data_IF_579285611615
#
_entry.id   IF_579285611615
#
_cell.length_a   1.000
_cell.length_b   1.000
_cell.length_c   1.000
_cell.angle_alpha   90.00
_cell.angle_beta   90.00
_cell.angle_gamma   90.00
#
_symmetry.space_group_name_H-M   'P 1'
#
loop_
_entity.id
_entity.type
_entity.pdbx_description
1 polymer ?
#
# COMPACT_ATOMS: atom_id res chain seq x y z
N UNK A 1 -23.33 11.99 25.19
CA UNK A 1 -24.24 11.36 25.40
C UNK A 1 -23.84 9.82 24.75
N UNK A 2 -24.26 8.62 25.56
CA UNK A 2 -24.13 7.36 25.13
C UNK A 2 -24.47 6.38 24.80
N UNK A 3 -25.33 5.36 23.75
CA UNK A 3 -26.09 4.38 23.30
C UNK A 3 -25.84 3.24 23.58
N UNK A 4 -26.84 2.48 24.19
CA UNK A 4 -26.19 0.64 24.53
C UNK A 4 -27.34 -0.31 23.77
N UNK A 5 -26.72 -1.17 23.45
CA UNK A 5 -27.65 -2.44 22.72
C UNK A 5 -27.17 -3.76 23.09
N UNK A 6 -27.86 -4.29 22.66
CA UNK A 6 -27.42 -6.17 23.01
C UNK A 6 -27.35 -6.55 21.09
N UNK A 7 -25.94 -7.29 21.47
CA UNK A 7 -26.11 -8.27 20.03
C UNK A 7 -26.20 -9.90 20.95
N UNK A 8 -27.81 -10.70 20.20
CA UNK A 8 -27.50 -11.34 20.53
C UNK A 8 -27.69 -12.68 19.37
N UNK A 9 -26.48 -13.32 19.69
CA UNK A 9 -26.07 -14.58 18.68
C UNK A 9 -26.19 -15.80 18.90
N UNK A 10 -27.56 -16.61 18.10
CA UNK A 10 -28.23 -17.96 18.64
C UNK A 10 -27.60 -18.79 18.04
N UNK A 11 -27.01 -20.23 18.01
CA UNK A 11 -26.77 -21.23 16.91
C UNK A 11 -28.16 -21.92 17.38
N UNK A 12 -28.53 -22.51 16.02
CA UNK A 12 -29.16 -23.54 16.03
C UNK A 12 -29.20 -24.70 16.12
N UNK A 13 -28.98 -25.08 17.08
CA UNK A 13 -28.56 -26.61 17.81
C UNK A 13 -29.63 -27.51 17.54
N UNK A 14 -29.28 -28.99 16.96
CA UNK A 14 -29.63 -30.40 16.69
C UNK A 14 -30.23 -30.91 18.33
N UNK A 15 -31.65 -30.62 18.34
CA UNK A 15 -32.46 -31.23 19.64
C UNK A 15 -32.12 -30.67 21.05
N UNK A 16 -30.90 -30.18 21.25
CA UNK A 16 -30.80 -30.15 23.02
C UNK A 16 -30.44 -28.38 23.18
N UNK A 17 -31.57 -27.64 23.18
CA UNK A 17 -31.80 -26.31 23.72
C UNK A 17 -30.60 -25.42 23.01
N UNK A 18 -31.26 -24.22 23.19
CA UNK A 18 -30.86 -22.57 22.00
C UNK A 18 -29.28 -22.16 23.04
N UNK A 19 -28.17 -22.43 22.67
CA UNK A 19 -27.00 -21.87 23.12
C UNK A 19 -26.96 -20.75 22.43
N UNK A 20 -27.50 -19.66 23.41
CA UNK A 20 -27.12 -18.00 22.99
C UNK A 20 -26.08 -17.70 23.69
N UNK A 21 -24.87 -16.80 22.91
CA UNK A 21 -24.32 -15.56 23.43
C UNK A 21 -24.67 -14.60 22.87
N UNK A 22 -24.20 -13.54 24.18
CA UNK A 22 -24.49 -12.32 24.29
C UNK A 22 -23.82 -11.34 24.27
N UNK A 23 -23.99 -9.89 24.35
CA UNK A 23 -22.75 -9.18 24.35
C UNK A 23 -23.41 -8.14 24.65
N UNK A 24 -23.15 -7.00 25.11
CA UNK A 24 -23.52 -5.57 25.36
C UNK A 24 -22.17 -4.34 25.03
N UNK A 25 -23.31 -3.90 23.71
CA UNK A 25 -22.20 -2.84 23.29
C UNK A 25 -22.81 -1.63 23.04
N UNK A 26 -22.08 -0.95 23.77
CA UNK A 26 -21.90 0.49 24.11
C UNK A 26 -21.09 1.63 22.99
N UNK A 27 -21.70 2.50 22.47
CA UNK A 27 -21.34 3.51 21.66
C UNK A 27 -21.82 5.27 21.86
N UNK A 28 -20.73 5.55 21.29
CA UNK A 28 -20.68 7.90 21.66
C UNK A 28 -20.03 8.16 20.38
N UNK A 29 -20.89 9.01 19.80
CA UNK A 29 -20.44 9.94 18.68
C UNK A 29 -19.18 10.30 19.73
N UNK A 30 -17.87 10.88 19.28
CA UNK A 30 -16.58 11.57 19.88
C UNK A 30 -17.06 13.25 20.02
N UNK A 31 -16.71 13.97 21.11
CA UNK A 31 -17.21 15.04 21.05
C UNK A 31 -16.65 16.16 20.44
N UNK A 32 -15.26 16.10 19.70
CA UNK A 32 -14.75 16.57 18.79
C UNK A 32 -14.69 15.71 17.48
N UNK A 33 -15.15 16.74 16.21
CA UNK A 33 -15.09 16.96 15.14
C UNK A 33 -14.72 17.23 14.48
N UNK A 34 -13.39 16.65 13.79
CA UNK A 34 -12.17 17.30 12.97
C UNK A 34 -13.00 17.77 11.55
N UNK A 35 -12.44 18.90 11.27
CA UNK A 35 -12.69 19.26 9.69
C UNK A 35 -13.29 17.99 8.62
N UNK A 36 -12.16 16.99 8.99
CA UNK A 36 -12.20 15.73 7.65
C UNK A 36 -12.67 14.42 8.43
N UNK A 37 -12.94 14.16 9.31
CA UNK A 37 -13.68 12.79 9.57
C UNK A 37 -14.84 13.35 11.01
N UNK A 38 -14.82 12.26 11.55
CA UNK A 38 -15.75 12.54 12.45
C UNK A 38 -15.05 10.45 13.06
N UNK A 39 -15.83 10.70 14.27
CA UNK A 39 -15.71 9.21 15.29
C UNK A 39 -16.69 8.93 15.99
N UNK A 40 -16.70 7.58 16.10
CA UNK A 40 -17.78 6.77 17.05
C UNK A 40 -16.56 5.88 18.46
N UNK A 41 -16.95 6.05 19.49
CA UNK A 41 -16.22 5.04 20.19
C UNK A 41 -17.13 4.31 20.52
N UNK A 42 -16.80 2.54 20.70
CA UNK A 42 -17.70 1.39 21.07
C UNK A 42 -17.02 0.68 21.90
N UNK A 43 -17.34 0.11 22.79
CA UNK A 43 -16.97 -0.72 24.11
C UNK A 43 -18.22 -2.02 24.12
N UNK A 44 -17.38 -2.96 24.24
CA UNK A 44 -18.09 -4.19 23.34
C UNK A 44 -17.59 -5.13 24.97
N UNK A 45 -18.72 -5.94 25.91
CA UNK A 45 -18.79 -6.33 26.81
C UNK A 45 -19.61 -7.95 26.50
N UNK A 46 -18.65 -9.17 26.82
CA UNK A 46 -19.45 -10.36 26.69
C UNK A 46 -20.53 -10.48 27.81
N UNK A 47 -21.87 -11.28 27.89
CA UNK A 47 -22.55 -11.02 28.62
C UNK A 47 -22.30 -12.11 29.54
N UNK A 48 -22.38 -12.49 30.52
CA UNK A 48 -22.67 -13.69 31.65
C UNK A 48 -23.80 -14.60 31.72
N UNK A 49 -24.72 -15.06 31.07
CA UNK A 49 -25.72 -15.85 31.12
C UNK A 49 -25.63 -16.04 32.75
N UNK A 50 -26.97 -16.00 33.33
CA UNK A 50 -26.84 -16.21 34.85
C UNK A 50 -27.12 -17.79 34.76
N UNK A 51 -26.47 -19.00 34.50
CA UNK A 51 -26.72 -20.38 34.66
C UNK A 51 -25.96 -21.07 34.29
N UNK A 52 -24.47 -20.90 33.58
CA UNK A 52 -23.45 -21.28 33.15
C UNK A 52 -22.24 -21.03 33.44
N UNK A 53 -21.82 -21.18 34.50
CA UNK A 53 -20.41 -20.71 35.24
C UNK A 53 -19.27 -21.99 34.58
N UNK A 54 -18.33 -21.84 34.35
CA UNK A 54 -17.58 -22.46 33.77
C UNK A 54 -16.96 -23.66 32.58
N UNK A 55 -17.37 -22.97 31.46
CA UNK A 55 -17.34 -23.41 30.81
C UNK A 55 -17.06 -22.56 29.64
N UNK A 56 -16.13 -21.80 29.11
CA UNK A 56 -16.10 -20.80 28.18
C UNK A 56 -14.91 -20.95 27.19
N UNK A 57 -14.35 -22.41 27.05
CA UNK A 57 -13.27 -22.62 26.11
C UNK A 57 -14.08 -24.22 25.50
N UNK A 58 -14.14 -23.70 24.37
CA UNK A 58 -14.72 -24.69 23.26
C UNK A 58 -15.05 -24.13 22.20
N UNK A 59 -14.57 -23.86 21.35
CA UNK A 59 -14.59 -24.17 19.57
C UNK A 59 -15.35 -22.80 19.00
N UNK A 60 -14.78 -21.49 18.92
CA UNK A 60 -15.08 -20.60 18.11
C UNK A 60 -15.00 -20.41 16.94
N UNK A 61 -15.13 -21.39 16.39
CA UNK A 61 -14.67 -21.85 14.52
C UNK A 61 -15.63 -22.19 13.71
N UNK A 62 -17.01 -21.73 14.39
CA UNK A 62 -18.17 -22.28 13.71
C UNK A 62 -18.73 -20.74 13.75
N UNK A 63 -18.13 -19.94 13.51
CA UNK A 63 -18.91 -18.26 13.24
C UNK A 63 -18.34 -18.30 11.71
N UNK A 64 -17.84 -18.96 11.10
CA UNK A 64 -17.00 -19.08 9.38
C UNK A 64 -17.58 -19.69 9.06
N UNK A 65 -18.60 -20.39 9.34
CA UNK A 65 -19.30 -21.50 7.81
C UNK A 65 -20.76 -19.92 7.61
N UNK A 66 -20.88 -20.98 5.96
CA UNK A 66 -21.97 -20.07 5.03
C UNK A 66 -23.36 -19.65 5.61
N UNK A 67 -23.41 -19.37 6.76
CA UNK A 67 -25.25 -19.10 7.54
C UNK A 67 -24.97 -17.76 8.25
N UNK A 68 -24.26 -16.67 7.48
CA UNK A 68 -23.86 -15.40 7.77
C UNK A 68 -24.76 -14.55 8.53
N UNK A 69 -25.92 -14.50 7.55
CA UNK A 69 -27.01 -12.95 7.59
C UNK A 69 -28.27 -13.34 8.72
N UNK A 70 -28.63 -15.10 9.22
CA UNK A 70 -29.59 -15.43 10.30
C UNK A 70 -29.67 -15.00 11.61
N UNK A 71 -28.10 -14.92 12.05
CA UNK A 71 -28.22 -15.15 13.02
C UNK A 71 -27.45 -14.06 14.57
N UNK A 72 -26.98 -13.19 13.92
CA UNK A 72 -26.78 -12.07 14.26
C UNK A 72 -28.40 -10.52 15.01
N UNK A 73 -28.63 -10.84 16.11
CA UNK A 73 -29.55 -9.80 16.24
C UNK A 73 -29.55 -8.87 17.12
N UNK A 74 -30.41 -7.18 16.40
CA UNK A 74 -29.75 -6.25 17.41
C UNK A 74 -30.83 -5.73 18.25
N UNK A 75 -30.81 -6.07 19.46
CA UNK A 75 -32.05 -5.68 20.36
C UNK A 75 -31.91 -4.09 21.30
N UNK A 76 -32.58 -3.13 21.10
CA UNK A 76 -31.96 -1.99 21.75
C UNK A 76 -32.85 -2.28 22.73
N UNK A 77 -32.82 -2.00 23.93
CA UNK A 77 -33.04 -2.36 25.47
C UNK A 77 -34.12 -0.52 25.70
N UNK A 78 -34.02 0.95 24.80
CA UNK A 78 -34.95 1.80 24.71
C UNK A 78 -35.90 2.08 23.94
N UNK A 79 -36.18 0.35 22.97
CA UNK A 79 -37.35 0.36 22.12
C UNK A 79 -37.67 -0.80 22.26
N UNK A 80 -38.60 -0.64 23.68
CA UNK A 80 -39.36 -1.76 23.66
C UNK A 80 -39.98 -2.49 22.78
N UNK A 81 -39.89 -3.96 22.34
CA UNK A 81 -40.56 -4.97 21.60
C UNK A 81 -40.00 -5.18 20.29
N UNK A 82 -38.85 -4.33 19.42
CA UNK A 82 -38.67 -5.02 18.60
C UNK A 82 -37.13 -5.01 18.16
N UNK A 83 -36.44 -6.46 18.12
CA UNK A 83 -35.66 -6.95 17.81
C UNK A 83 -34.92 -6.72 16.70
N UNK A 84 -34.55 -5.94 15.62
CA UNK A 84 -33.82 -5.81 14.72
C UNK A 84 -33.02 -6.58 14.21
N UNK A 85 -34.03 -7.68 13.39
CA UNK A 85 -33.16 -9.43 13.05
C UNK A 85 -32.05 -7.89 11.63
N UNK A 86 -31.37 -8.75 11.33
CA UNK A 86 -30.51 -8.11 10.19
C UNK A 86 -30.22 -6.86 10.30
N UNK A 87 -30.06 -5.87 10.74
CA UNK A 87 -29.97 -4.93 10.94
C UNK A 87 -28.05 -4.90 10.81
N UNK A 88 -27.37 -5.89 11.09
CA UNK A 88 -26.35 -5.84 11.20
C UNK A 88 -25.65 -7.22 10.14
N UNK A 89 -26.80 -7.64 9.12
CA UNK A 89 -26.59 -8.56 7.96
C UNK A 89 -25.40 -7.95 7.35
N UNK A 90 -24.67 -9.00 6.18
CA UNK A 90 -23.36 -8.38 5.14
C UNK A 90 -24.39 -7.22 4.47
N UNK A 91 -25.81 -7.86 3.59
CA UNK A 91 -26.09 -6.48 3.30
C UNK A 91 -26.28 -5.31 3.60
N UNK A 92 -26.75 -4.99 4.98
CA UNK A 92 -26.95 -3.93 5.73
C UNK A 92 -25.96 -2.78 6.10
N UNK A 93 -24.46 -3.46 6.54
CA UNK A 93 -23.28 -2.91 6.97
C UNK A 93 -22.27 -3.17 5.72
N UNK A 94 -22.02 -4.52 5.18
CA UNK A 94 -21.16 -4.61 4.20
C UNK A 94 -20.53 -5.69 5.09
N UNK A 95 -19.76 -6.59 3.67
CA UNK A 95 -18.86 -7.60 4.26
C UNK A 95 -18.10 -7.50 5.48
N UNK A 96 -16.94 -6.68 4.64
CA UNK A 96 -15.89 -5.86 5.52
C UNK A 96 -16.18 -5.84 6.65
N UNK A 97 -17.31 -5.17 7.68
CA UNK A 97 -17.61 -4.56 8.88
C UNK A 97 -17.81 -5.47 9.42
N UNK A 98 -18.82 -6.39 8.74
CA UNK A 98 -19.66 -7.71 9.69
C UNK A 98 -18.23 -8.72 9.56
N UNK A 99 -17.62 -9.05 9.29
CA UNK A 99 -16.21 -9.65 8.97
C UNK A 99 -15.42 -9.22 10.31
N UNK A 100 -15.02 -7.75 10.85
CA UNK A 100 -14.47 -7.17 11.60
C UNK A 100 -15.16 -7.06 13.00
N UNK A 101 -16.61 -6.80 13.00
CA UNK A 101 -17.09 -7.02 14.14
C UNK A 101 -17.47 -8.43 14.62
N UNK A 102 -17.45 -9.65 13.65
CA UNK A 102 -17.40 -11.13 14.69
C UNK A 102 -16.29 -11.54 14.75
N UNK A 103 -15.04 -10.71 14.52
CA UNK A 103 -13.39 -11.40 14.93
C UNK A 103 -13.34 -10.27 16.06
N UNK A 104 -13.95 -9.03 16.43
CA UNK A 104 -13.98 -8.27 17.63
C UNK A 104 -14.40 -9.02 18.34
N UNK A 105 -16.10 -9.48 18.07
CA UNK A 105 -16.98 -10.31 19.04
C UNK A 105 -16.22 -11.23 19.61
N UNK A 106 -15.42 -12.36 19.04
CA UNK A 106 -14.75 -13.62 19.11
C UNK A 106 -13.42 -13.13 20.22
N UNK A 107 -13.13 -11.99 20.00
CA UNK A 107 -12.11 -12.21 21.21
C UNK A 107 -12.29 -11.01 22.39
N UNK A 108 -13.62 -10.89 22.35
CA UNK A 108 -14.61 -10.13 24.08
C UNK A 108 -14.56 -11.56 24.80
N UNK A 109 -13.69 -11.53 26.19
CA UNK A 109 -14.09 -12.62 27.28
C UNK A 109 -14.84 -11.89 27.68
N UNK A 110 -15.44 -12.91 29.45
CA UNK A 110 -16.14 -12.21 30.15
C UNK A 110 -15.44 -11.53 31.14
N UNK A 111 -14.11 -11.32 31.02
CA UNK A 111 -13.11 -10.67 31.91
C UNK A 111 -12.10 -9.55 31.07
N UNK A 112 -11.99 -9.32 29.48
CA UNK A 112 -12.24 -8.61 28.77
C UNK A 112 -12.72 -7.98 27.47
N UNK A 113 -13.22 -6.77 28.30
CA UNK A 113 -13.80 -5.45 27.16
C UNK A 113 -12.81 -5.49 25.79
N UNK A 114 -14.00 -5.64 24.46
CA UNK A 114 -12.89 -5.27 23.50
C UNK A 114 -13.33 -3.28 23.41
N UNK A 115 -12.22 -2.53 23.11
CA UNK A 115 -12.88 -0.94 22.58
C UNK A 115 -12.56 -0.83 20.79
N UNK A 116 -13.35 0.31 20.21
CA UNK A 116 -12.92 -0.31 19.09
C UNK A 116 -13.39 1.50 18.77
N UNK A 117 -12.73 2.13 18.06
CA UNK A 117 -12.98 3.74 16.97
C UNK A 117 -13.26 3.42 15.55
N UNK A 118 -14.83 3.78 15.09
CA UNK A 118 -15.05 3.88 13.98
C UNK A 118 -14.79 5.25 13.39
N UNK A 119 -14.13 5.46 11.95
CA UNK A 119 -14.00 6.64 11.11
C UNK A 119 -14.61 6.45 10.12
N UNK A 120 -15.47 7.96 10.24
CA UNK A 120 -15.92 8.63 8.48
C UNK A 120 -15.28 9.86 8.29
N UNK A 121 -15.14 9.86 7.23
CA UNK A 121 -14.78 11.01 6.37
C UNK A 121 -16.39 12.18 6.41
N UNK A 122 -15.86 13.40 6.43
CA UNK A 122 -16.61 14.74 6.45
C UNK A 122 -16.65 14.72 5.09
N UNK A 123 -18.13 15.61 4.57
CA UNK A 123 -18.04 16.02 3.56
C UNK A 123 -18.62 15.47 2.43
N UNK A 124 -18.62 15.64 1.00
CA UNK A 124 -19.33 15.46 0.00
C UNK A 124 -17.94 14.70 -1.13
N UNK A 125 -17.83 13.96 -1.56
CA UNK A 125 -17.18 13.54 -2.58
C UNK A 125 -16.58 11.89 -2.41
N UNK A 126 -15.95 11.10 -3.51
CA UNK A 126 -15.36 10.01 -3.16
C UNK A 126 -13.96 9.72 -2.30
N UNK A 127 -14.07 8.62 -1.50
CA UNK A 127 -12.94 8.46 -0.79
C UNK A 127 -11.28 8.71 -1.49
N UNK A 128 -10.69 9.37 -0.64
CA UNK A 128 -9.21 9.19 -1.73
C UNK A 128 -8.26 7.98 -1.88
N UNK A 129 -8.68 7.13 -1.17
CA UNK A 129 -7.90 5.60 -0.43
C UNK A 129 -8.67 4.82 0.20
N UNK A 130 -9.37 3.97 0.02
CA UNK A 130 -10.35 3.06 0.46
C UNK A 130 -9.35 2.83 2.07
N UNK A 131 -8.34 2.12 2.04
CA UNK A 131 -7.19 1.70 3.05
C UNK A 131 -6.36 3.01 3.85
N UNK A 132 -7.37 4.80 3.57
CA UNK A 132 -6.60 5.23 4.34
C UNK A 132 -6.52 5.33 5.62
N UNK A 133 -7.50 4.51 6.23
CA UNK A 133 -7.13 4.47 7.79
C UNK A 133 -5.96 3.66 8.60
N UNK A 134 -6.30 2.33 8.15
CA UNK A 134 -5.00 1.03 8.43
C UNK A 134 -3.70 1.95 7.74
N UNK A 135 -3.42 2.95 6.99
CA UNK A 135 -2.39 3.34 6.30
C UNK A 135 -1.94 4.09 7.52
N UNK A 136 -2.73 5.00 7.49
CA UNK A 136 -2.49 6.32 8.33
C UNK A 136 -2.01 5.81 10.05
N UNK A 137 -2.79 4.97 10.32
CA UNK A 137 -2.57 3.96 11.64
C UNK A 137 -1.42 3.27 11.94
N UNK A 138 -1.04 3.10 10.63
CA UNK A 138 0.49 2.22 10.90
C UNK A 138 1.13 2.77 12.21
N UNK A 139 2.00 1.56 12.44
CA UNK A 139 2.78 1.95 14.16
C UNK A 139 2.70 2.94 15.04
N UNK A 140 1.24 2.48 15.13
CA UNK A 140 0.36 3.56 16.64
C UNK A 140 0.43 2.34 17.78
N UNK A 141 0.71 2.60 19.04
CA UNK A 141 1.76 2.37 19.98
C UNK A 141 0.09 1.29 20.47
N UNK A 142 -1.03 2.02 20.76
CA UNK A 142 -1.89 1.79 21.68
C UNK A 142 -3.48 0.93 20.62
N UNK A 143 -3.13 0.65 19.38
CA UNK A 143 -3.63 -0.06 18.18
C UNK A 143 -3.32 -1.42 18.19
N UNK A 144 -4.02 -2.47 18.38
CA UNK A 144 -4.12 -3.60 17.95
C UNK A 144 -4.06 -4.27 16.85
N UNK A 145 -5.44 -3.58 16.00
CA UNK A 145 -5.76 -3.78 14.79
C UNK A 145 -6.58 -2.52 13.68
N UNK A 146 -6.47 -2.43 12.77
CA UNK A 146 -7.30 -1.43 11.76
C UNK A 146 -7.69 -2.10 10.65
N UNK A 147 -8.76 -1.77 10.29
CA UNK A 147 -9.60 -2.51 8.49
C UNK A 147 -10.03 -1.43 7.81
N UNK A 148 -10.02 -1.31 6.76
CA UNK A 148 -10.30 -0.39 5.45
C UNK A 148 -11.59 -1.08 5.14
N UNK A 149 -12.86 -0.16 5.87
CA UNK A 149 -14.01 -0.41 5.83
C UNK A 149 -14.94 0.17 4.30
N UNK A 150 -13.97 1.17 3.54
CA UNK A 150 -14.54 1.58 2.61
C UNK A 150 -14.00 0.99 1.29
N UNK A 151 -15.13 0.96 0.49
CA UNK A 151 -14.60 0.50 -0.80
C UNK A 151 -13.95 1.77 -2.14
N UNK A 152 -13.13 1.34 -2.95
CA UNK A 152 -12.11 2.12 -4.06
C UNK A 152 -13.25 2.65 -4.17
N UNK A 153 -13.09 4.68 -4.19
CA UNK A 153 -13.96 5.67 -4.82
C UNK A 153 -15.47 5.65 -4.20
N UNK A 154 -15.45 4.95 -3.51
CA UNK A 154 -17.10 4.63 -2.44
C UNK A 154 -17.02 6.57 -2.11
N UNK A 155 -18.30 6.75 -2.33
CA UNK A 155 -19.14 8.01 -2.46
C UNK A 155 -19.64 7.82 -0.96
N UNK A 156 -19.15 9.61 -0.12
CA UNK A 156 -19.94 9.84 1.54
C UNK A 156 -20.42 10.99 0.48
N UNK A 157 -21.54 11.63 1.51
CA UNK A 157 -22.52 12.22 1.55
C UNK A 157 -22.47 12.60 3.14
N UNK A 158 -22.61 14.15 3.41
CA UNK A 158 -22.38 14.76 4.40
C UNK A 158 -23.06 14.82 5.25
N UNK A 159 -23.09 13.51 5.83
CA UNK A 159 -23.96 12.69 6.80
C UNK A 159 -23.17 12.69 8.00
N UNK A 160 -23.50 14.07 9.08
CA UNK A 160 -22.90 13.61 10.67
C UNK A 160 -23.21 12.81 11.53
N UNK A 161 -22.83 11.93 11.92
CA UNK A 161 -22.92 11.36 13.17
C UNK A 161 -23.18 12.23 14.13
N UNK A 162 -24.45 11.65 15.19
CA UNK A 162 -25.53 12.60 15.94
C UNK A 162 -25.17 11.09 17.23
N UNK A 163 -25.85 11.90 18.53
CA UNK A 163 -25.79 10.71 19.58
C UNK A 163 -27.32 10.50 19.47
N UNK A 164 -28.13 9.94 18.25
CA UNK A 164 -28.93 8.99 17.89
C UNK A 164 -29.03 8.50 16.36
N UNK A 165 -27.70 8.74 16.04
CA UNK A 165 -27.04 7.70 15.10
C UNK A 165 -27.26 6.10 15.39
N UNK A 166 -27.62 4.91 14.70
CA UNK A 166 -27.65 3.55 15.06
C UNK A 166 -26.34 2.90 14.80
N UNK A 167 -26.02 1.84 15.65
CA UNK A 167 -24.94 1.24 14.99
C UNK A 167 -24.76 0.76 14.04
N UNK A 168 -26.17 0.24 12.94
CA UNK A 168 -26.36 -0.77 12.00
C UNK A 168 -25.62 0.78 10.72
N UNK A 169 -25.99 2.27 11.01
CA UNK A 169 -25.35 3.39 10.27
C UNK A 169 -24.01 3.93 10.42
N UNK A 170 -23.67 3.88 11.58
CA UNK A 170 -22.11 3.53 12.15
C UNK A 170 -20.89 2.89 11.07
N UNK A 171 -21.36 1.69 11.39
CA UNK A 171 -20.52 0.51 10.36
C UNK A 171 -20.51 0.97 8.75
N UNK A 172 -21.92 1.22 8.28
CA UNK A 172 -22.15 1.48 7.34
C UNK A 172 -21.24 2.34 6.54
N UNK A 173 -21.53 3.56 7.26
CA UNK A 173 -20.31 4.88 6.91
C UNK A 173 -19.40 4.72 7.35
N UNK A 174 -18.99 4.13 7.97
CA UNK A 174 -17.52 4.01 7.84
C UNK A 174 -16.48 3.83 7.47
N UNK A 175 -15.47 4.85 7.32
CA UNK A 175 -14.18 4.51 6.09
C UNK A 175 -13.57 3.39 6.73
N UNK A 176 -13.16 3.40 7.98
CA UNK A 176 -12.15 1.78 8.91
C UNK A 176 -12.93 2.17 10.06
N UNK A 177 -11.80 0.67 10.52
CA UNK A 177 -12.09 0.90 11.87
C UNK A 177 -11.06 0.49 12.52
N UNK A 178 -10.95 0.79 14.06
CA UNK A 178 -9.33 0.73 14.79
C UNK A 178 -9.65 0.18 16.03
N UNK A 179 -8.83 -1.26 16.05
CA UNK A 179 -9.46 -1.67 17.63
C UNK A 179 -8.33 -1.61 18.49
N UNK A 180 -8.37 -1.26 19.60
CA UNK A 180 -7.66 -0.63 20.85
C UNK A 180 -7.22 -2.14 21.40
N UNK A 181 -5.59 -1.69 21.41
CA UNK A 181 -4.90 -2.57 22.53
C UNK A 181 -4.86 -1.71 24.05
N UNK A 182 -5.07 -2.43 24.85
CA UNK A 182 -5.14 -1.59 26.62
C UNK A 182 -3.81 -1.59 26.31
N UNK A 183 -3.56 0.04 26.92
CA UNK A 183 -2.17 -0.03 27.35
C UNK A 183 -1.68 -0.95 28.70
N UNK A 184 -0.62 -1.58 28.81
CA UNK A 184 -0.03 -2.57 29.56
C UNK A 184 -0.86 -2.30 31.31
N UNK A 185 -1.07 -0.85 31.80
CA UNK A 185 -1.74 -1.09 32.90
C UNK A 185 -2.90 0.31 32.66
N UNK A 186 -3.35 0.86 31.91
CA UNK A 186 -4.35 1.42 31.17
C UNK A 186 -5.32 1.11 30.98
N UNK A 187 -6.21 2.38 31.41
CA UNK A 187 -7.96 2.17 30.95
C UNK A 187 -8.24 1.84 29.62
N UNK A 188 -9.36 1.43 29.02
CA UNK A 188 -9.82 1.95 28.14
C UNK A 188 -9.78 3.52 27.64
N UNK A 189 -10.23 3.77 28.30
CA UNK A 189 -10.77 5.88 28.29
C UNK A 189 -8.93 6.09 27.96
N UNK A 190 -8.30 5.41 28.94
CA UNK A 190 -6.61 5.79 28.60
C UNK A 190 -6.21 5.50 26.98
N UNK A 191 -6.89 4.67 26.83
CA UNK A 191 -6.43 4.65 25.50
C UNK A 191 -6.68 5.34 23.86
N UNK A 192 -8.58 5.57 24.10
CA UNK A 192 -9.00 6.86 23.62
C UNK A 192 -8.36 7.69 23.79
N UNK A 193 -7.79 8.08 25.00
CA UNK A 193 -7.26 9.47 24.95
C UNK A 193 -5.89 9.47 24.42
N UNK A 194 -4.89 8.31 24.78
CA UNK A 194 -3.92 8.52 24.29
C UNK A 194 -4.54 8.11 22.57
N UNK A 195 -5.04 7.96 21.43
CA UNK A 195 -5.60 7.89 20.23
C UNK A 195 -6.03 9.21 19.54
N UNK A 196 -6.30 10.08 20.26
CA UNK A 196 -6.97 11.24 19.95
C UNK A 196 -5.69 12.19 18.98
N UNK A 197 -4.60 12.01 19.85
CA UNK A 197 -3.58 13.18 19.20
C UNK A 197 -3.02 12.52 18.35
N UNK A 198 -3.37 10.73 17.44
CA UNK A 198 -2.90 10.25 16.84
C UNK A 198 -3.78 10.65 15.65
N UNK A 199 -5.21 10.28 15.81
CA UNK A 199 -6.20 10.64 14.81
C UNK A 199 -5.90 11.89 14.28
N UNK A 200 -5.51 12.74 15.29
CA UNK A 200 -5.42 14.66 14.75
C UNK A 200 -4.48 14.39 13.69
N UNK A 201 -3.05 13.99 14.16
CA UNK A 201 -1.95 14.33 13.23
C UNK A 201 -2.00 13.48 11.75
N UNK A 202 -2.95 12.93 11.70
CA UNK A 202 -2.86 11.38 10.59
C UNK A 202 -3.58 11.94 9.67
N UNK A 203 -4.98 11.98 10.37
CA UNK A 203 -6.34 12.21 9.64
C UNK A 203 -6.69 13.46 9.29
N UNK A 204 -6.04 14.75 9.98
CA UNK A 204 -6.29 16.03 9.35
C UNK A 204 -5.88 16.41 8.05
N UNK A 205 -6.10 15.13 7.11
CA UNK A 205 -5.86 15.75 5.68
C UNK A 205 -7.41 15.37 4.86
N UNK A 206 -7.68 15.75 3.52
CA UNK A 206 -8.27 15.99 2.88
C UNK A 206 -8.97 14.08 2.55
N UNK A 207 -9.93 14.05 2.79
CA UNK A 207 -9.93 12.35 3.05
C UNK A 207 -10.56 11.85 2.04
N UNK A 208 -11.64 12.94 0.93
CA UNK A 208 -12.71 12.78 0.21
C UNK A 208 -11.85 13.77 -1.24
N UNK A 209 -12.26 13.79 -2.18
CA UNK A 209 -12.17 14.52 -3.11
C UNK A 209 -13.35 14.06 -4.00
N UNK A 210 -14.09 15.73 -4.87
CA UNK A 210 -14.99 15.44 -6.10
C UNK A 210 -14.35 14.76 -7.34
N UNK A 211 -14.86 14.47 -8.36
CA UNK A 211 -14.44 13.91 -9.45
C UNK A 211 -13.58 12.77 -9.76
N UNK A 212 -13.01 12.04 -8.15
CA UNK A 212 -12.54 10.65 -9.30
C UNK A 212 -13.46 9.72 -9.78
N UNK A 213 -12.71 9.04 -10.71
CA UNK A 213 -12.94 8.22 -11.81
C UNK A 213 -11.61 6.70 -11.05
N UNK A 214 -12.55 5.58 -11.26
CA UNK A 214 -11.79 4.65 -11.95
C UNK A 214 -10.57 4.99 -12.97
N UNK A 215 -9.41 4.52 -12.87
CA UNK A 215 -8.63 4.65 -14.01
C UNK A 215 -8.01 2.96 -14.42
N UNK A 216 -7.47 2.99 -15.52
CA UNK A 216 -6.70 1.65 -16.09
C UNK A 216 -5.85 2.37 -16.58
N UNK A 217 -4.39 1.87 -15.69
CA UNK A 217 -3.40 1.85 -16.34
C UNK A 217 -2.70 0.70 -16.45
N UNK A 218 -1.53 0.61 -17.40
CA UNK A 218 -0.67 0.22 -18.20
C UNK A 218 1.04 -0.79 -16.98
N UNK A 219 0.77 -1.32 -16.67
CA UNK A 219 2.30 -1.64 -15.49
C UNK A 219 3.25 -2.42 -16.88
N UNK A 220 4.63 -1.87 -17.12
CA UNK A 220 5.71 -2.99 -17.99
C UNK A 220 6.36 -3.40 -17.14
N UNK A 221 6.67 -4.56 -17.48
CA UNK A 221 7.16 -5.93 -16.48
C UNK A 221 6.60 -6.31 -15.36
N UNK A 222 6.15 -5.76 -14.62
CA UNK A 222 5.04 -5.98 -13.41
C UNK A 222 5.61 -6.31 -11.93
N UNK A 223 6.81 -5.92 -12.02
CA UNK A 223 7.77 -6.00 -10.93
C UNK A 223 8.79 -7.45 -10.93
N UNK A 224 10.38 -7.36 -10.86
CA UNK A 224 11.04 -8.55 -10.48
C UNK A 224 11.03 -9.18 -9.36
N UNK A 225 10.52 -10.55 -9.55
CA UNK A 225 11.01 -11.54 -8.51
C UNK A 225 9.89 -11.47 -7.36
N UNK A 226 8.68 -11.08 -7.15
CA UNK A 226 7.67 -11.44 -6.21
C UNK A 226 7.96 -12.66 -5.03
N UNK A 227 7.36 -12.73 -3.67
CA UNK A 227 7.12 -11.31 -3.01
C UNK A 227 7.90 -10.55 -2.30
N UNK A 228 9.06 -11.40 -1.74
CA UNK A 228 9.47 -10.81 -0.38
C UNK A 228 11.26 -10.52 -1.07
N UNK A 229 11.90 -10.02 -2.01
CA UNK A 229 12.96 -10.77 -2.52
C UNK A 229 13.54 -8.49 -3.10
N UNK A 230 12.75 -7.60 -2.11
CA UNK A 230 13.10 -6.58 -1.79
C UNK A 230 13.08 -5.75 -3.16
N UNK A 231 11.77 -5.40 -3.66
CA UNK A 231 11.41 -4.37 -4.16
C UNK A 231 9.76 -3.90 -4.71
N UNK A 232 9.23 -2.45 -4.00
CA UNK A 232 7.85 -3.21 -3.47
C UNK A 232 6.65 -3.48 -4.59
N UNK A 233 6.80 -4.16 -4.52
CA UNK A 233 6.13 -5.01 -5.83
C UNK A 233 4.40 -5.28 -5.18
N UNK A 234 4.13 -6.06 -4.59
CA UNK A 234 2.83 -6.36 -3.86
C UNK A 234 2.06 -5.13 -3.00
N UNK A 235 2.91 -4.05 -2.54
CA UNK A 235 1.94 -2.77 -1.97
C UNK A 235 1.51 -2.47 -3.39
N UNK A 236 2.42 -2.34 -4.22
CA UNK A 236 2.05 -1.03 -5.50
C UNK A 236 0.20 -1.33 -5.88
N UNK A 237 0.15 -3.06 -6.25
CA UNK A 237 -0.75 -3.22 -6.55
C UNK A 237 -1.94 -3.09 -5.53
N UNK A 238 -2.17 -3.28 -4.24
CA UNK A 238 -2.66 -3.25 -3.24
C UNK A 238 -3.10 -1.23 -3.39
N UNK A 239 -1.82 -0.67 -3.51
CA UNK A 239 -1.94 0.71 -3.93
C UNK A 239 -3.11 1.30 -4.83
N UNK A 240 -2.73 0.79 -5.86
CA UNK A 240 -3.31 0.77 -7.35
C UNK A 240 -5.48 0.60 -6.88
N UNK A 241 -5.44 -0.88 -6.17
CA UNK A 241 -7.01 -1.23 -5.87
C UNK A 241 -7.06 -0.10 -5.04
N UNK A 242 -6.63 0.28 -3.94
CA UNK A 242 -7.46 1.01 -2.99
C UNK A 242 -7.42 2.29 -3.35
N UNK A 243 -6.75 3.12 -4.48
CA UNK A 243 -6.85 4.17 -5.07
C UNK A 243 -8.35 3.94 -6.06
N UNK A 244 -8.72 2.69 -6.70
CA UNK A 244 -9.64 2.92 -7.66
C UNK A 244 -8.78 2.57 -9.13
N UNK A 245 -7.57 2.25 -9.05
CA UNK A 245 -7.08 2.29 -10.31
C UNK A 245 -6.80 0.34 -10.95
N UNK A 246 -7.19 0.00 -11.90
CA UNK A 246 -6.98 -1.33 -12.60
C UNK A 246 -5.54 -1.02 -13.10
N UNK A 247 -4.98 -2.08 -12.81
CA UNK A 247 -3.68 -2.27 -13.62
C UNK A 247 -3.45 -3.43 -14.65
N UNK A 248 -3.20 -3.49 -15.96
CA UNK A 248 -3.02 -4.00 -16.85
C UNK A 248 -1.64 -4.59 -16.90
N UNK A 249 -1.04 -5.33 -16.74
CA UNK A 249 0.33 -5.60 -16.53
C UNK A 249 0.74 -6.65 -18.25
N UNK A 250 1.88 -6.02 -18.54
CA UNK A 250 2.47 -5.91 -19.76
C UNK A 250 3.88 -6.84 -19.65
N UNK A 251 3.88 -7.99 -19.31
CA UNK A 251 5.28 -8.47 -19.48
C UNK A 251 5.03 -9.85 -20.07
N UNK A 252 6.63 -10.69 -19.81
CA UNK A 252 6.86 -11.93 -20.63
C UNK A 252 5.64 -13.17 -20.88
N UNK A 253 6.03 -13.84 -21.45
CA UNK A 253 5.07 -15.02 -21.14
C UNK A 253 6.19 -15.88 -20.29
N UNK A 254 4.86 -16.01 -19.36
CA UNK A 254 5.60 -17.44 -18.04
C UNK A 254 6.07 -15.99 -16.95
N UNK A 255 5.30 -15.01 -17.19
CA UNK A 255 6.12 -14.08 -15.84
C UNK A 255 5.16 -14.73 -14.70
N UNK A 256 5.59 -14.70 -13.12
CA UNK A 256 5.08 -15.05 -12.19
C UNK A 256 2.79 -14.52 -11.90
N UNK A 257 3.39 -13.49 -11.76
CA UNK A 257 1.99 -13.12 -11.57
C UNK A 257 0.77 -14.17 -12.38
N UNK A 258 1.48 -14.56 -13.78
CA UNK A 258 -0.16 -15.55 -14.54
C UNK A 258 0.34 -16.45 -14.10
N UNK A 259 1.67 -17.38 -13.11
CA UNK A 259 1.83 -18.65 -13.19
C UNK A 259 1.18 -19.02 -11.81
N UNK A 260 0.76 -17.95 -10.92
CA UNK A 260 0.78 -18.41 -9.67
C UNK A 260 -0.36 -17.88 -9.19
N UNK A 261 -1.49 -18.64 -9.10
CA UNK A 261 -2.77 -18.82 -8.51
C UNK A 261 -3.02 -17.22 -7.78
N UNK A 262 -2.30 -17.55 -6.45
CA UNK A 262 -2.44 -16.78 -5.53
C UNK A 262 -1.74 -15.15 -6.02
N UNK A 263 -0.83 -15.13 -7.16
CA UNK A 263 -1.27 -13.66 -7.51
C UNK A 263 -2.55 -12.98 -8.33
N UNK A 264 -3.16 -13.95 -9.14
CA UNK A 264 -4.31 -13.57 -10.07
C UNK A 264 -5.20 -12.37 -9.28
N UNK A 265 -5.16 -12.08 -8.72
CA UNK A 265 -5.83 -11.43 -8.22
C UNK A 265 -5.29 -9.77 -8.02
N UNK A 266 -4.33 -9.77 -8.47
CA UNK A 266 -3.25 -8.81 -8.35
C UNK A 266 -3.68 -7.61 -9.12
N UNK A 267 -3.41 -8.07 -10.57
CA UNK A 267 -3.60 -6.85 -11.73
C UNK A 267 -5.21 -7.03 -12.20
N UNK A 268 -5.19 -6.34 -12.62
CA UNK A 268 -7.07 -6.34 -13.29
C UNK A 268 -7.00 -7.44 -14.58
N UNK A 269 -6.02 -7.09 -15.50
CA UNK A 269 -5.50 -8.33 -16.75
C UNK A 269 -3.67 -8.36 -17.08
N UNK A 270 -3.70 -9.60 -17.69
CA UNK A 270 -2.22 -9.63 -17.82
C UNK A 270 -2.00 -9.89 -19.56
N UNK A 271 -1.86 -9.35 -19.98
CA UNK A 271 -1.10 -9.11 -21.72
C UNK A 271 -0.12 -9.07 -21.85
N UNK A 272 0.57 -10.25 -22.36
CA UNK A 272 2.12 -11.02 -22.66
C UNK A 272 2.47 -10.35 -23.69
N UNK A 273 3.87 -9.58 -23.41
CA UNK A 273 4.76 -8.68 -24.61
C UNK A 273 6.34 -9.21 -24.45
N UNK A 274 7.11 -9.47 -25.60
CA UNK A 274 8.42 -9.56 -25.36
C UNK A 274 9.14 -8.06 -25.18
N UNK A 275 9.49 -8.06 -23.54
CA UNK A 275 10.23 -7.79 -23.13
C UNK A 275 11.80 -7.13 -23.67
N UNK A 276 12.05 -6.23 -23.66
CA UNK A 276 13.93 -6.39 -24.15
C UNK A 276 14.21 -4.76 -24.28
N UNK A 277 15.70 -4.86 -24.83
CA UNK A 277 16.71 -3.74 -24.41
C UNK A 277 16.66 -2.88 -26.08
N UNK A 278 16.04 -3.79 -26.98
CA UNK A 278 16.28 -3.39 -28.18
C UNK A 278 14.99 -1.48 -28.88
N UNK A 279 15.57 -1.09 -30.20
CA UNK A 279 14.83 0.09 -30.11
C UNK A 279 13.57 0.01 -30.26
N UNK A 280 12.80 -1.05 -30.62
CA UNK A 280 11.42 -1.37 -30.61
C UNK A 280 10.65 -1.89 -29.60
N UNK A 281 11.31 -1.77 -28.84
CA UNK A 281 10.31 -2.30 -27.71
C UNK A 281 9.26 -1.45 -27.03
N UNK A 282 9.49 0.48 -27.22
CA UNK A 282 8.51 1.19 -26.93
C UNK A 282 7.47 1.28 -28.44
N UNK A 283 7.41 0.39 -29.37
CA UNK A 283 6.48 0.18 -30.24
C UNK A 283 5.71 -1.00 -30.10
N UNK A 284 6.31 -2.14 -29.15
CA UNK A 284 5.69 -3.11 -28.88
C UNK A 284 4.59 -3.23 -27.89
N UNK A 285 5.18 -2.30 -26.80
CA UNK A 285 4.01 -1.38 -25.75
C UNK A 285 3.51 -1.04 -26.46
N UNK A 286 3.32 0.02 -27.24
CA UNK A 286 2.16 0.72 -27.65
C UNK A 286 1.09 0.20 -28.52
N UNK A 287 1.60 -1.25 -29.46
CA UNK A 287 0.84 -1.74 -30.13
C UNK A 287 0.04 -2.90 -29.31
N UNK A 288 0.58 -3.44 -27.93
CA UNK A 288 -0.24 -4.16 -26.94
C UNK A 288 -1.17 -2.97 -26.64
N UNK A 289 -0.97 -2.32 -25.76
CA UNK A 289 -1.89 -0.48 -25.12
C UNK A 289 -3.06 -0.90 -26.52
N UNK A 290 -3.20 -0.07 -27.73
CA UNK A 290 -4.00 -0.02 -28.89
C UNK A 290 -4.67 -1.54 -28.82
N UNK A 291 -4.15 -2.63 -29.00
CA UNK A 291 -4.79 -3.76 -29.21
C UNK A 291 -5.76 -3.91 -27.89
N UNK A 292 -5.54 -4.12 -26.68
CA UNK A 292 -6.13 -4.26 -25.21
C UNK A 292 -7.17 -3.28 -25.31
N UNK A 293 -7.00 -1.74 -25.70
CA UNK A 293 -8.10 -0.23 -25.88
C UNK A 293 -9.28 -1.06 -27.03
N UNK A 294 -8.72 -1.41 -28.32
CA UNK A 294 -9.66 -2.28 -29.17
C UNK A 294 -10.60 -3.06 -28.73
N UNK A 295 -10.15 -3.81 -27.68
CA UNK A 295 -10.64 -5.64 -27.95
C UNK A 295 -11.59 -5.28 -26.07
N UNK A 296 -11.12 -4.21 -25.25
CA UNK A 296 -11.98 -4.12 -24.34
C UNK A 296 -13.13 -2.99 -24.26
N UNK A 297 -12.61 -2.07 -25.30
CA UNK A 297 -13.22 -0.55 -25.16
C UNK A 297 -13.15 0.36 -24.16
N UNK A 298 -12.10 0.20 -23.54
CA UNK A 298 -11.51 0.95 -21.91
C UNK A 298 -10.33 1.28 -23.19
N UNK A 299 -10.51 2.62 -23.21
CA UNK A 299 -8.90 3.73 -22.82
C UNK A 299 -7.97 3.21 -21.60
N UNK A 300 -6.54 3.53 -22.22
CA UNK A 300 -5.55 3.80 -21.11
C UNK A 300 -5.68 4.91 -20.47
N UNK A 301 -5.18 5.79 -19.29
CA UNK A 301 -4.77 6.70 -18.76
C UNK A 301 -3.60 6.97 -18.31
N UNK A 302 -2.45 6.05 -18.38
CA UNK A 302 -1.67 5.98 -17.89
C UNK A 302 -0.76 5.02 -18.45
N UNK A 303 1.20 5.18 -18.43
CA UNK A 303 1.62 3.80 -18.44
C UNK A 303 2.39 4.17 -17.15
N UNK A 304 2.84 3.26 -16.40
CA UNK A 304 3.98 2.88 -15.27
C UNK A 304 5.47 2.01 -15.60
N UNK A 305 6.49 1.94 -15.01
CA UNK A 305 7.29 0.92 -14.83
C UNK A 305 7.76 0.95 -13.16
N UNK A 306 8.36 0.18 -12.75
CA UNK A 306 9.64 0.08 -11.63
C UNK A 306 10.46 -0.37 -11.95
N UNK A 307 10.69 -0.77 -13.72
CA UNK A 307 12.24 -1.37 -13.51
C UNK A 307 12.95 0.28 -14.89
N UNK A 308 14.03 0.56 -14.04
CA UNK A 308 14.77 1.29 -14.10
C UNK A 308 14.87 2.05 -15.82
N UNK A 309 15.84 0.55 -16.17
CA UNK A 309 16.03 0.74 -17.99
C UNK A 309 14.34 0.39 -18.70
N UNK A 310 13.38 0.94 -17.92
CA UNK A 310 12.55 0.64 -19.30
C UNK A 310 11.77 2.27 -19.02
N UNK A 311 12.23 3.06 -18.17
CA UNK A 311 11.93 4.31 -17.87
C UNK A 311 11.65 5.51 -19.68
N UNK A 312 12.74 5.43 -20.30
CA UNK A 312 12.52 5.59 -21.57
C UNK A 312 11.78 5.11 -22.45
N UNK A 313 11.44 3.63 -22.73
CA UNK A 313 10.87 2.78 -23.73
C UNK A 313 9.35 2.96 -23.13
N UNK A 314 9.31 3.29 -21.81
CA UNK A 314 7.79 3.38 -21.73
C UNK A 314 7.28 5.22 -21.90
N UNK A 315 8.07 5.86 -21.46
CA UNK A 315 7.96 7.21 -22.11
C UNK A 315 7.64 7.55 -23.20
N UNK A 316 8.44 6.86 -24.48
CA UNK A 316 8.44 7.32 -25.33
C UNK A 316 6.87 6.45 -25.98
N UNK A 317 6.35 5.24 -25.08
CA UNK A 317 5.66 4.83 -25.63
C UNK A 317 4.31 5.74 -25.62
N UNK A 318 4.57 6.44 -23.99
CA UNK A 318 3.38 7.16 -23.65
C UNK A 318 2.97 8.18 -24.22
N UNK A 319 4.45 8.89 -24.88
CA UNK A 319 4.23 10.38 -26.02
C UNK A 319 3.82 9.79 -26.96
N UNK A 320 3.91 8.15 -28.02
CA UNK A 320 3.05 7.93 -28.95
C UNK A 320 1.20 7.54 -29.26
N UNK A 321 1.30 7.67 -27.45
CA UNK A 321 -0.57 6.83 -27.20
C UNK A 321 -0.97 8.53 -26.70
N UNK A 322 0.08 9.54 -26.51
CA UNK A 322 -0.71 11.07 -26.23
C UNK A 322 -1.28 10.91 -24.30
N UNK A 323 -0.63 9.98 -23.76
CA UNK A 323 -0.65 9.85 -22.50
C UNK A 323 0.30 10.65 -21.79
N UNK A 324 0.08 11.47 -20.54
CA UNK A 324 0.83 11.90 -19.51
C UNK A 324 2.10 11.19 -19.42
N UNK A 325 2.99 11.85 -19.85
CA UNK A 325 4.73 11.28 -19.63
C UNK A 325 5.81 12.32 -18.79
N UNK A 326 6.44 11.73 -18.37
CA UNK A 326 8.00 12.74 -17.77
C UNK A 326 8.65 12.72 -18.82
N UNK A 327 9.44 13.64 -18.93
CA UNK A 327 10.44 14.15 -20.14
C UNK A 327 11.59 13.04 -20.65
N UNK A 328 11.63 12.82 -21.82
CA UNK A 328 12.85 11.87 -21.98
C UNK A 328 14.01 12.09 -21.88
N UNK A 329 14.25 13.64 -21.69
CA UNK A 329 15.74 13.77 -21.34
C UNK A 329 15.88 13.85 -20.02
N UNK A 330 14.95 13.64 -18.82
CA UNK A 330 15.41 13.59 -17.69
C UNK A 330 15.55 12.43 -17.02
N UNK A 331 14.84 11.32 -17.83
CA UNK A 331 15.40 9.84 -17.62
C UNK A 331 16.17 9.53 -18.20
N UNK A 332 17.15 9.92 -19.48
CA UNK A 332 17.80 10.06 -20.30
C UNK A 332 19.11 9.77 -19.33
N UNK A 333 18.90 11.50 -18.50
CA UNK A 333 20.03 12.04 -17.54
C UNK A 333 20.14 10.79 -16.34
N UNK A 334 19.06 10.65 -15.79
CA UNK A 334 18.55 10.11 -14.33
C UNK A 334 19.40 8.62 -14.30
N UNK A 335 18.86 8.24 -15.83
CA UNK A 335 19.01 6.54 -15.68
C UNK A 335 20.61 6.14 -16.62
N UNK A 336 21.47 7.18 -16.44
CA UNK A 336 22.92 7.25 -17.24
C UNK A 336 23.71 8.11 -16.29
N UNK A 337 24.70 6.93 -15.37
CA UNK A 337 25.09 7.31 -14.17
C UNK A 337 26.65 8.25 -15.08
N UNK A 338 26.74 8.28 -16.07
CA UNK A 338 28.03 9.14 -16.78
C UNK A 338 27.15 10.44 -17.51
N UNK A 339 25.68 10.85 -17.51
CA UNK A 339 25.27 11.98 -18.10
C UNK A 339 24.55 12.53 -16.93
N UNK A 340 24.17 11.61 -15.66
CA UNK A 340 23.91 12.52 -14.29
C UNK A 340 25.62 13.00 -13.69
N UNK A 341 26.58 12.33 -13.70
CA UNK A 341 27.78 12.81 -13.60
C UNK A 341 28.31 14.51 -14.14
N UNK A 342 27.81 13.90 -15.11
CA UNK A 342 28.19 15.49 -15.82
C UNK A 342 27.25 16.48 -16.14
N UNK A 343 25.70 16.30 -15.58
CA UNK A 343 24.91 17.39 -15.03
C UNK A 343 25.31 17.60 -13.80
N UNK A 344 25.88 17.35 -12.59
CA UNK A 344 26.36 17.21 -11.88
C UNK A 344 27.54 18.62 -11.62
N UNK A 345 28.46 18.63 -12.78
CA UNK A 345 29.58 18.99 -12.87
C UNK A 345 30.43 18.10 -12.59
N UNK A 346 30.43 16.99 -12.07
CA UNK A 346 31.37 16.11 -11.87
C UNK A 346 32.38 15.88 -13.02
N UNK A 347 33.32 15.92 -12.77
CA UNK A 347 34.73 15.03 -13.75
C UNK A 347 34.86 13.85 -13.89
N UNK A 348 33.99 13.17 -15.16
CA UNK A 348 33.85 11.65 -15.22
C UNK A 348 33.96 11.51 -16.48
N UNK A 349 34.47 10.23 -17.03
CA UNK A 349 35.01 9.44 -18.48
C UNK A 349 33.67 8.78 -18.83
N UNK A 350 34.21 8.14 -20.19
CA UNK A 350 33.41 7.09 -20.53
C UNK A 350 34.37 6.18 -21.54
N UNK A 351 33.87 4.82 -21.54
CA UNK A 351 34.48 4.16 -22.43
C UNK A 351 33.95 2.90 -22.72
N UNK A 352 34.27 2.17 -24.11
CA UNK A 352 33.03 1.17 -24.73
C UNK A 352 34.07 -0.17 -24.54
N UNK A 353 35.22 -0.21 -23.86
CA UNK A 353 36.63 -1.13 -24.31
C UNK A 353 37.94 -0.88 -23.39
N UNK A 354 38.68 -1.31 -23.13
CA UNK A 354 39.63 -1.41 -22.53
C UNK A 354 41.04 -0.92 -23.09
N UNK A 355 40.82 -0.43 -24.48
CA UNK A 355 41.77 0.17 -25.14
C UNK A 355 41.54 1.59 -24.66
N UNK A 356 40.12 1.89 -25.40
CA UNK A 356 39.39 2.97 -24.56
C UNK A 356 39.95 4.07 -23.18
N UNK A 357 39.57 2.96 -22.40
CA UNK A 357 39.76 3.27 -21.03
C UNK A 357 41.45 3.46 -20.54
N UNK A 358 41.52 2.65 -21.08
CA UNK A 358 43.67 2.84 -20.74
C UNK A 358 44.25 4.05 -21.92
N UNK A 359 43.49 4.88 -22.64
CA UNK A 359 43.82 5.82 -23.48
C UNK A 359 43.32 6.66 -22.65
N UNK A 360 42.31 6.85 -21.98
CA UNK A 360 41.98 7.60 -21.16
C UNK A 360 42.77 7.64 -20.01
N UNK A 361 43.25 6.40 -19.08
CA UNK A 361 44.36 6.55 -17.92
C UNK A 361 45.47 7.30 -18.26
N UNK A 362 46.51 6.80 -19.79
CA UNK A 362 47.33 7.58 -20.11
C UNK A 362 47.14 8.81 -20.50
N UNK A 363 46.17 9.51 -21.08
CA UNK A 363 45.70 11.32 -20.87
C UNK A 363 45.69 12.16 -20.35
N UNK A 364 44.74 11.48 -19.44
CA UNK A 364 44.31 12.34 -18.07
C UNK A 364 44.92 12.05 -17.06
N UNK A 365 45.02 13.03 -15.94
CA UNK A 365 45.00 13.13 -14.59
C UNK A 365 43.83 12.91 -14.10
N UNK A 366 44.12 11.20 -13.70
CA UNK A 366 42.75 10.55 -12.84
C UNK A 366 42.74 10.75 -11.67
N UNK A 367 42.06 10.66 -10.68
CA UNK A 367 41.80 10.62 -9.38
C UNK A 367 41.51 9.58 -9.01
N UNK A 368 42.60 8.43 -9.13
CA UNK A 368 43.17 7.16 -7.92
C UNK A 368 42.60 7.33 -6.73
N UNK A 369 41.84 6.21 -6.40
CA UNK A 369 41.36 5.34 -6.67
C UNK A 369 39.99 5.44 -7.49
N UNK A 370 39.84 4.92 -8.67
CA UNK A 370 38.21 4.82 -9.77
C UNK A 370 37.47 3.65 -9.49
N UNK A 371 36.04 4.06 -9.37
CA UNK A 371 34.80 3.41 -10.03
C UNK A 371 34.92 3.23 -11.27
N UNK A 372 34.94 2.19 -11.62
CA UNK A 372 34.08 1.70 -12.99
C UNK A 372 33.44 0.89 -12.98
N UNK A 373 31.45 1.27 -13.68
CA UNK A 373 30.46 0.85 -13.30
C UNK A 373 29.80 0.78 -15.08
N UNK A 374 28.75 0.05 -15.34
CA UNK A 374 28.18 0.17 -16.32
C UNK A 374 27.23 1.87 -16.73
N UNK A 375 27.07 2.59 -17.74
CA UNK A 375 26.44 3.70 -17.91
C UNK A 375 25.22 3.55 -17.47
N UNK A 376 24.52 2.21 -17.97
CA UNK A 376 23.38 1.77 -17.41
C UNK A 376 23.28 0.84 -17.14
N UNK A 377 23.02 0.51 -15.70
CA UNK A 377 22.54 -0.70 -15.12
C UNK A 377 22.16 -0.46 -13.69
N UNK A 378 21.83 -1.53 -12.96
CA UNK A 378 20.69 -2.01 -11.58
C UNK A 378 21.84 -2.49 -11.07
N UNK A 379 20.96 -2.32 -9.66
CA UNK A 379 21.60 -3.80 -8.53
C UNK A 379 22.86 -3.87 -7.98
N UNK A 380 23.51 -2.41 -8.37
CA UNK A 380 25.24 -2.80 -8.60
C UNK A 380 25.80 -3.98 -9.19
N UNK A 381 25.58 -4.22 -10.22
CA UNK A 381 26.15 -5.21 -11.08
C UNK A 381 26.86 -4.51 -11.61
N UNK A 382 28.51 -5.58 -11.71
CA UNK A 382 29.25 -4.81 -12.84
C UNK A 382 29.89 -3.70 -12.12
N UNK A 383 29.75 -3.80 -10.73
CA UNK A 383 30.82 -2.16 -10.11
C UNK A 383 31.95 -2.42 -9.71
N UNK A 384 33.46 -2.00 -9.69
CA UNK A 384 34.42 -2.39 -9.51
C UNK A 384 34.76 -1.29 -9.47
N UNK A 385 35.93 -1.45 -8.07
CA UNK A 385 37.05 -0.14 -7.57
C UNK A 385 38.12 -0.61 -8.22
N UNK A 386 38.92 0.56 -8.92
CA UNK A 386 40.37 0.52 -9.21
C UNK A 386 41.06 1.05 -8.73
N UNK A 387 42.43 0.53 -8.04
CA UNK A 387 43.13 1.25 -7.30
C UNK A 387 44.36 1.93 -8.32
N UNK A 388 44.35 1.35 -9.50
CA UNK A 388 45.55 1.94 -10.66
C UNK A 388 45.00 0.89 -12.22
N UNK A 389 46.07 1.69 -13.01
CA UNK A 389 45.93 1.29 -14.32
C UNK A 389 45.85 -0.26 -14.20
N UNK A 390 46.96 -0.84 -13.62
CA UNK A 390 46.84 -2.41 -13.97
C UNK A 390 45.90 -3.16 -13.48
N UNK A 391 44.62 -2.52 -12.50
CA UNK A 391 43.39 -3.23 -12.09
C UNK A 391 42.40 -2.75 -13.32
N UNK A 392 42.67 -1.54 -13.71
CA UNK A 392 41.69 -0.88 -14.80
C UNK A 392 42.08 -2.14 -16.02
N UNK A 393 43.22 -2.28 -16.60
CA UNK A 393 43.15 -3.20 -17.77
C UNK A 393 42.43 -4.72 -17.21
N UNK A 394 42.76 -5.08 -16.46
CA UNK A 394 42.33 -6.04 -15.68
C UNK A 394 40.56 -6.25 -15.67
N UNK A 395 39.75 -5.25 -15.38
CA UNK A 395 38.17 -5.23 -14.88
C UNK A 395 37.78 -4.60 -16.07
N UNK A 396 38.10 -3.74 -16.88
CA UNK A 396 37.39 -3.38 -18.06
C UNK A 396 37.15 -4.02 -18.64
N UNK A 397 37.64 -5.18 -19.36
CA UNK A 397 37.07 -6.27 -20.21
C UNK A 397 35.95 -7.24 -19.60
N UNK A 398 35.33 -7.23 -18.72
CA UNK A 398 34.28 -7.65 -18.06
C UNK A 398 33.16 -6.55 -17.73
N UNK A 399 33.24 -4.94 -18.27
CA UNK A 399 32.17 -4.08 -18.81
C UNK A 399 31.42 -4.53 -19.39
N UNK A 400 31.23 -5.48 -20.79
CA UNK A 400 30.11 -5.99 -21.39
C UNK A 400 29.39 -6.49 -21.30
N UNK A 401 27.73 -6.71 -21.10
CA UNK A 401 26.88 -7.05 -20.79
C UNK A 401 25.87 -7.00 -22.05
N UNK A 402 24.97 -8.16 -21.81
CA UNK A 402 24.13 -7.41 -22.97
C UNK A 402 22.80 -6.91 -22.29
N UNK A 403 22.70 -7.28 -20.66
CA UNK A 403 22.03 -6.57 -19.84
C UNK A 403 21.96 -4.60 -19.88
N UNK A 404 23.20 -4.52 -19.75
CA UNK A 404 23.38 -3.30 -19.44
C UNK A 404 24.56 -2.36 -20.37
N UNK A 405 24.70 -3.66 -22.02
CA UNK A 405 25.76 -2.84 -23.13
C UNK A 405 26.95 -2.19 -22.91
N UNK A 406 27.65 -1.94 -23.48
CA UNK A 406 28.91 -2.11 -23.38
C UNK A 406 29.56 -1.03 -22.55
N UNK A 407 29.12 0.22 -22.78
CA UNK A 407 29.41 1.58 -22.15
C UNK A 407 29.57 1.85 -20.67
N UNK A 408 30.53 2.09 -20.02
CA UNK A 408 30.49 2.31 -18.80
C UNK A 408 31.61 3.40 -18.12
N UNK A 409 31.14 4.14 -16.81
CA UNK A 409 31.60 5.25 -16.71
C UNK A 409 33.06 4.95 -15.62
N UNK A 410 33.90 6.00 -15.66
CA UNK A 410 35.10 6.31 -14.57
C UNK A 410 34.87 7.67 -13.86
N UNK A 411 34.93 7.08 -12.81
CA UNK A 411 34.52 8.11 -11.93
C UNK A 411 35.51 8.44 -10.56
N UNK A 412 35.88 8.76 -10.32
CA UNK A 412 36.44 8.99 -8.45
C UNK A 412 35.74 8.41 -7.57
N UNK A 413 36.62 7.19 -6.85
CA UNK A 413 35.98 6.50 -5.99
C UNK A 413 35.55 7.89 -4.42
N UNK A 414 34.38 7.66 -4.16
CA UNK A 414 34.33 8.86 -3.04
C UNK A 414 33.99 7.74 -1.83
N UNK A 415 35.14 7.39 -0.63
CA UNK A 415 34.88 7.22 0.62
C UNK A 415 34.11 7.77 1.53
N UNK A 416 33.15 7.81 2.05
CA UNK A 416 32.53 8.42 3.26
C UNK A 416 31.01 7.95 3.98
N UNK A 417 30.30 8.17 4.30
CA UNK A 417 28.55 8.03 4.58
C UNK A 417 27.89 8.21 3.33
N UNK A 418 27.37 7.45 3.11
CA UNK A 418 26.10 7.75 2.26
C UNK A 418 24.67 8.26 2.62
N UNK A 419 23.84 9.06 2.04
CA UNK A 419 22.55 9.57 2.41
C UNK A 419 22.10 9.35 1.02
N UNK A 420 20.77 9.08 1.39
CA UNK A 420 19.41 8.80 0.68
C UNK A 420 18.61 10.09 0.80
N UNK A 421 18.53 11.00 -0.19
CA UNK A 421 17.01 12.08 -0.37
C UNK A 421 16.32 11.70 -0.87
N UNK A 422 15.30 11.46 -0.68
CA UNK A 422 13.62 10.79 -1.51
C UNK A 422 13.12 11.52 -0.79
N UNK A 423 12.27 11.52 -2.32
CA UNK A 423 11.35 12.84 -2.86
C UNK A 423 10.28 12.96 -3.67
N UNK A 424 8.93 13.48 -3.79
CA UNK A 424 7.88 13.57 -4.51
C UNK A 424 7.90 14.59 -5.33
N UNK A 425 8.02 14.34 -6.53
CA UNK A 425 7.81 16.06 -7.37
C UNK A 425 6.14 15.82 -8.01
N UNK A 426 5.68 17.06 -7.88
CA UNK A 426 4.49 16.92 -8.76
C UNK A 426 4.69 18.56 -9.23
N UNK A 427 3.98 18.88 -10.19
CA UNK A 427 4.17 19.80 -11.41
C UNK A 427 5.63 20.53 -11.12
N UNK A 428 6.51 19.72 -11.22
CA UNK A 428 8.20 20.78 -10.96
C UNK A 428 8.30 21.12 -9.38
N UNK A 429 7.35 20.76 -8.48
CA UNK A 429 7.09 21.13 -7.30
C UNK A 429 7.68 19.87 -6.01
N UNK A 430 8.31 20.26 -5.19
CA UNK A 430 8.61 19.35 -3.88
C UNK A 430 7.03 19.31 -2.69
N UNK A 431 6.29 17.58 -3.22
CA UNK A 431 5.00 17.79 -2.85
C UNK A 431 5.77 17.04 -1.21
N UNK A 432 7.26 16.22 -1.09
CA UNK A 432 7.10 15.52 0.09
C UNK A 432 8.76 15.25 -0.09
N UNK A 433 9.91 15.00 0.71
CA UNK A 433 10.93 14.99 1.19
C UNK A 433 11.05 14.19 2.46
N UNK A 434 11.87 13.22 2.38
CA UNK A 434 12.63 12.92 3.51
C UNK A 434 14.18 12.09 3.43
N UNK A 435 14.90 12.46 4.34
CA UNK A 435 16.23 11.78 4.72
C UNK A 435 16.42 10.15 5.09
N UNK A 436 16.82 9.46 4.14
CA UNK A 436 17.60 7.89 4.91
C UNK A 436 18.95 7.50 5.46
N UNK A 437 19.26 7.69 5.80
CA UNK A 437 21.28 7.08 5.56
C UNK A 437 21.22 5.67 6.21
N UNK A 438 22.20 5.25 5.24
CA UNK A 438 22.36 3.59 5.33
C UNK A 438 23.33 3.93 6.35
N UNK A 439 23.32 4.05 7.68
CA UNK A 439 24.57 3.93 8.60
C UNK A 439 24.86 2.37 8.88
N UNK A 440 25.97 1.65 8.44
CA UNK A 440 26.20 0.83 8.77
C UNK A 440 27.30 1.18 9.94
N UNK A 441 26.64 0.70 11.32
CA UNK A 441 27.91 0.88 11.93
C UNK A 441 29.06 0.16 11.86
N UNK A 442 30.24 1.04 11.83
CA UNK A 442 31.91 -0.05 11.44
C UNK A 442 31.65 0.32 13.07
N UNK A 443 31.83 -1.17 13.57
CA UNK A 443 31.91 -0.81 14.83
C UNK A 443 33.45 -0.82 14.89
N UNK A 444 33.85 -0.16 15.35
CA UNK A 444 35.26 0.52 16.33
C UNK A 444 35.35 -0.19 17.21
N UNK A 445 36.56 -1.91 16.63
CA UNK A 445 37.41 -2.33 17.84
C UNK A 445 38.04 -1.78 17.64
N UNK A 446 38.26 -0.59 18.83
CA UNK A 446 39.40 0.03 19.50
C UNK A 446 40.44 -1.62 20.40
#
# INVERSE_FOLDING_TARGET
MSRTAQIVYREEGDSHGERGRGWKITWSIAAQQPRFYQSANITIEAMTNAGVADELVADVGALMTSERDSLIALEDPEQTGTAERGALAEGVIGRRSLDFLVDTLQRTTTHALQAITLIAPRGHGNIVRADIVPKRMHDVDNVETTVALAEPLQLYTDESWTATTSLSTLFRTAAGAIRLSPLSEGTIADAWTALEPELENRLSVPLLLTGLKRQLLFMVEGGLSFPFAGACSWQLYETAKSLGIDLVVLAEEGHSLKQQPEFAHWCHDFVPIQCGYDAEFHARIVSAVKQYEQDSGRSADGLLTAYESYHIPVSTAAQQLGLSYEPLSAYEVATDKFKTSLSEGRKSYTASNVDEALHIARSETLPWPLIIKPCRGWASELVFKVDDIQQLEQFAPRMRSDSHGAQFVMEHYCSGPEVDINFVLYDGQVCFWGVVSSFFPFRNTS
#
